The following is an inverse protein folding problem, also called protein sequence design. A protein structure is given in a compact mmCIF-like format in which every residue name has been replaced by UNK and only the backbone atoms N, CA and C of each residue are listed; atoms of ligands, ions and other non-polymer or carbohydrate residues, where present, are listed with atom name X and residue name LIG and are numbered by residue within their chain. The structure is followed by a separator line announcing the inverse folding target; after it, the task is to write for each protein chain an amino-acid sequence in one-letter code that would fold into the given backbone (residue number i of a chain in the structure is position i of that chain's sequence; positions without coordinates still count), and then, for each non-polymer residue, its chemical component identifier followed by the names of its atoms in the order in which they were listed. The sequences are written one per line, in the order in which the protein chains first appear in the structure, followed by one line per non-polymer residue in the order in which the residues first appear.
data_IF_864883252202
#
_entry.id   IF_864883252202
#
_cell.length_a   1.000
_cell.length_b   1.000
_cell.length_c   1.000
_cell.angle_alpha   90.00
_cell.angle_beta   90.00
_cell.angle_gamma   90.00
#
_symmetry.space_group_name_H-M   'P 1'
#
loop_
_entity.id
_entity.type
_entity.pdbx_description
1 polymer ?
#
# COMPACT_ATOMS: atom_id res chain seq x y z
N UNK A 1 2.83 19.04 -5.65
CA UNK A 1 3.59 18.40 -5.94
C UNK A 1 3.22 16.73 -5.30
N UNK A 2 3.63 15.73 -6.27
CA UNK A 2 3.83 13.96 -6.07
C UNK A 2 4.27 13.70 -4.81
N UNK A 3 5.13 14.08 -4.51
CA UNK A 3 6.32 14.14 -3.05
C UNK A 3 5.00 14.29 -1.91
N UNK A 4 4.93 15.57 -1.96
CA UNK A 4 3.57 15.84 -0.52
C UNK A 4 2.45 14.92 -0.42
N UNK A 5 2.19 14.39 -1.09
CA UNK A 5 0.82 13.51 -1.30
C UNK A 5 1.40 12.15 -1.10
N UNK A 6 2.57 11.81 -0.58
CA UNK A 6 2.71 10.61 0.22
C UNK A 6 2.90 10.73 1.15
N UNK A 7 3.79 12.17 1.82
CA UNK A 7 3.61 12.60 3.22
C UNK A 7 2.85 12.52 3.69
N UNK A 8 1.41 13.07 3.12
CA UNK A 8 -0.46 12.87 3.48
C UNK A 8 -0.41 11.55 3.74
N UNK A 9 -0.31 10.48 2.72
CA UNK A 9 -0.76 9.14 3.08
C UNK A 9 0.17 8.79 4.55
N UNK A 10 1.33 8.83 4.61
CA UNK A 10 2.35 8.66 5.63
C UNK A 10 1.60 9.38 6.46
N UNK A 11 1.16 10.68 6.67
CA UNK A 11 0.10 10.85 7.93
C UNK A 11 -0.80 10.72 8.36
N UNK A 12 -1.44 10.09 7.33
CA UNK A 12 -2.74 9.64 7.58
C UNK A 12 -2.80 8.00 8.27
N UNK A 13 -1.45 7.37 7.52
CA UNK A 13 -1.69 6.31 8.17
C UNK A 13 -0.78 6.20 9.76
N UNK A 14 -0.17 7.05 10.20
CA UNK A 14 0.49 7.46 11.51
C UNK A 14 -0.48 7.91 12.44
N UNK A 15 -1.35 8.78 11.84
CA UNK A 15 -2.77 8.90 12.30
C UNK A 15 -3.70 8.20 12.87
N UNK A 16 -3.90 7.28 11.97
CA UNK A 16 -5.04 6.44 12.40
C UNK A 16 -4.76 5.05 12.75
N UNK A 17 -3.13 4.88 12.30
CA UNK A 17 -3.17 3.47 12.91
C UNK A 17 -1.82 3.58 13.99
N UNK A 18 -0.76 4.49 13.75
CA UNK A 18 0.33 4.97 14.62
C UNK A 18 1.25 4.13 14.32
N UNK A 19 2.26 3.97 15.29
CA UNK A 19 3.74 2.79 14.66
C UNK A 19 3.13 1.47 14.46
N UNK A 20 3.79 1.00 14.00
CA UNK A 20 3.44 -0.70 13.99
C UNK A 20 4.76 -1.43 15.18
N UNK A 21 4.08 -1.78 16.21
CA UNK A 21 5.17 -2.67 17.12
C UNK A 21 4.62 -3.85 17.68
N UNK A 22 3.52 -4.70 16.49
CA UNK A 22 3.05 -6.14 16.58
C UNK A 22 3.92 -6.95 16.27
N UNK A 23 3.95 -8.42 17.27
CA UNK A 23 4.98 -9.29 16.50
C UNK A 23 4.38 -10.79 16.70
N UNK A 24 2.98 -10.62 16.38
CA UNK A 24 2.47 -11.98 15.74
C UNK A 24 1.92 -12.00 14.70
N UNK A 25 1.93 -13.12 14.06
CA UNK A 25 1.35 -13.36 12.74
C UNK A 25 -0.52 -12.54 12.73
N UNK A 26 -1.18 -12.86 13.57
CA UNK A 26 -2.36 -12.48 13.55
C UNK A 26 -2.18 -10.93 13.66
N UNK A 27 -1.66 -10.15 14.36
CA UNK A 27 -1.46 -8.41 14.33
C UNK A 27 -0.78 -8.06 13.03
N UNK A 28 0.09 -8.60 12.70
CA UNK A 28 0.56 -8.36 11.31
C UNK A 28 -0.23 -8.38 10.14
N UNK A 29 -1.55 -9.81 9.81
CA UNK A 29 -2.31 -9.92 8.79
C UNK A 29 -3.67 -8.67 9.39
N UNK A 30 -3.68 -8.45 10.89
CA UNK A 30 -4.84 -7.24 10.77
C UNK A 30 -4.22 -6.00 10.15
N UNK A 31 -2.90 -5.37 10.28
CA UNK A 31 -2.30 -4.24 9.87
C UNK A 31 -2.49 -4.54 8.95
N UNK A 32 -1.79 -5.62 7.94
CA UNK A 32 -2.29 -4.90 6.19
C UNK A 32 -3.51 -5.57 5.87
N UNK A 33 -4.71 -5.53 6.31
CA UNK A 33 -5.90 -5.09 6.25
C UNK A 33 -6.33 -3.75 6.42
N UNK A 34 -6.11 -3.08 7.46
CA UNK A 34 -5.89 -1.81 8.40
C UNK A 34 -5.38 -1.06 7.00
N UNK A 35 -4.06 -1.63 6.45
CA UNK A 35 -3.03 -0.70 5.83
C UNK A 35 -4.01 -0.23 4.40
N UNK A 36 -4.53 -1.85 4.14
CA UNK A 36 -5.67 -1.29 2.81
C UNK A 36 -6.59 -0.75 2.68
N UNK A 37 -7.46 -0.91 3.82
CA UNK A 37 -8.34 0.59 4.37
C UNK A 37 -8.14 1.70 4.08
N UNK A 38 -6.85 2.12 4.95
CA UNK A 38 -6.08 3.72 4.70
C UNK A 38 -6.25 3.69 3.35
N UNK A 39 -5.17 2.87 2.53
CA UNK A 39 -4.80 3.23 1.64
C UNK A 39 -6.25 3.57 0.30
N UNK A 40 -7.37 2.45 0.87
CA UNK A 40 -8.64 2.85 -0.68
C UNK A 40 -8.86 4.19 -0.22
N UNK A 41 -9.15 4.42 0.97
CA UNK A 41 -10.10 5.94 1.58
C UNK A 41 -9.02 6.92 1.03
N UNK A 42 -8.04 6.75 1.67
CA UNK A 42 -6.99 7.89 1.30
C UNK A 42 -7.08 8.27 -0.40
N UNK A 43 -7.01 7.27 -1.36
CA UNK A 43 -6.96 7.17 -3.31
C UNK A 43 -8.33 8.15 -3.19
N UNK A 44 -9.45 7.54 -2.27
CA UNK A 44 -10.79 8.00 -2.83
C UNK A 44 -10.59 9.60 -3.14
N UNK A 45 -10.91 9.54 -1.30
CA UNK A 45 -10.66 11.56 -1.12
C UNK A 45 -9.89 11.88 -1.82
N UNK A 46 -8.40 11.63 -2.62
CA UNK A 46 -7.31 12.11 -3.36
C UNK A 46 -7.28 11.70 -4.79
N UNK A 47 -8.25 11.20 -5.48
CA UNK A 47 -8.22 10.45 -6.43
C UNK A 47 -7.28 11.40 -7.93
N UNK A 48 -7.94 12.35 -8.08
CA UNK A 48 -7.05 13.21 -9.23
C UNK A 48 -5.45 13.33 -8.93
N UNK A 49 -5.31 13.84 -7.77
CA UNK A 49 -3.98 14.47 -7.39
C UNK A 49 -3.41 12.67 -7.51
N UNK A 50 -3.85 11.66 -6.80
CA UNK A 50 -3.33 10.76 -6.70
C UNK A 50 -3.04 9.72 -7.83
N UNK A 51 -3.84 9.42 -8.74
CA UNK A 51 -3.59 9.11 -10.16
C UNK A 51 -2.96 9.89 -10.95
N UNK A 52 -2.43 11.40 -11.06
CA UNK A 52 -1.31 11.82 -11.85
C UNK A 52 -0.06 11.40 -11.16
N UNK A 53 -0.04 10.88 -10.09
CA UNK A 53 1.43 10.95 -9.07
C UNK A 53 1.63 9.58 -9.43
N UNK A 54 1.03 8.41 -10.45
CA UNK A 54 1.49 7.02 -10.73
C UNK A 54 1.78 7.24 -12.41
N UNK A 55 1.13 8.25 -13.16
CA UNK A 55 0.72 8.04 -14.25
C UNK A 55 2.01 8.50 -15.15
N UNK A 56 2.99 9.46 -14.46
CA UNK A 56 4.00 9.82 -15.45
C UNK A 56 5.36 8.87 -15.24
N UNK A 57 5.34 8.43 -16.87
CA UNK A 57 7.43 7.90 -16.58
C UNK A 57 8.47 8.97 -16.47
N UNK A 58 9.00 8.32 -15.87
CA UNK A 58 9.59 9.41 -15.03
C UNK A 58 11.22 8.98 -15.96
N UNK A 59 11.52 10.33 -16.27
CA UNK A 59 12.92 10.60 -17.16
C UNK A 59 13.72 10.90 -15.35
N UNK A 60 15.25 10.38 -15.56
CA UNK A 60 15.84 10.55 -14.65
C UNK A 60 16.05 12.23 -14.07
N UNK A 61 15.61 12.28 -13.13
CA UNK A 61 15.15 13.57 -12.19
C UNK A 61 15.39 13.96 -11.05
N UNK A 62 16.02 14.88 -10.30
CA UNK A 62 15.96 15.00 -9.10
C UNK A 62 14.48 14.66 -7.78
N UNK A 63 13.27 15.10 -8.76
CA UNK A 63 11.72 15.03 -8.33
C UNK A 63 11.68 13.46 -8.18
N UNK A 64 11.73 12.75 -9.37
CA UNK A 64 11.99 11.56 -9.17
C UNK A 64 12.45 10.89 -8.18
N UNK A 65 13.66 11.36 -7.74
CA UNK A 65 14.61 10.56 -6.68
C UNK A 65 13.94 10.79 -5.14
N UNK A 66 13.18 12.30 -4.91
CA UNK A 66 12.47 12.61 -3.41
C UNK A 66 11.45 11.93 -3.62
N UNK A 67 10.47 11.23 -4.79
CA UNK A 67 9.48 10.32 -4.89
C UNK A 67 9.61 9.10 -4.53
N UNK A 68 10.72 8.58 -4.97
CA UNK A 68 11.42 6.96 -4.47
C UNK A 68 11.47 7.21 -3.19
N UNK A 69 12.12 7.90 -2.71
CA UNK A 69 12.66 7.91 -0.90
C UNK A 69 11.42 8.04 -0.40
N UNK A 70 10.23 8.52 -0.44
CA UNK A 70 9.38 8.61 -0.02
C UNK A 70 8.41 7.60 -0.20
N UNK A 71 8.31 6.86 -1.33
CA UNK A 71 8.06 5.68 -1.47
C UNK A 71 8.24 4.80 -0.54
N UNK A 72 9.39 4.54 -0.63
CA UNK A 72 10.40 3.76 0.37
C UNK A 72 10.33 3.59 1.43
N UNK A 73 9.86 4.68 2.21
CA UNK A 73 9.28 4.73 3.91
C UNK A 73 7.71 4.54 4.05
N UNK A 74 7.33 4.67 2.81
CA UNK A 74 5.63 4.16 2.85
C UNK A 74 5.74 2.24 2.53
N UNK A 75 7.03 1.89 1.53
CA UNK A 75 6.75 0.33 1.94
C UNK A 75 8.24 -0.02 3.29
N UNK A 76 8.21 0.64 4.05
CA UNK A 76 8.62 0.32 5.18
C UNK A 76 7.18 0.37 6.16
N UNK A 77 6.45 0.39 6.29
CA UNK A 77 5.06 -0.15 6.59
C UNK A 77 4.57 -1.37 6.10
N UNK A 78 4.81 -1.84 5.31
CA UNK A 78 4.67 -2.74 4.90
C UNK A 78 5.66 -4.26 5.04
N UNK A 79 6.79 -3.58 4.76
CA UNK A 79 8.32 -4.47 5.52
C UNK A 79 7.78 -5.22 6.90
N UNK A 80 7.68 -4.19 7.66
CA UNK A 80 7.31 -4.33 9.41
C UNK A 80 6.62 -5.33 9.59
N UNK A 81 5.31 -5.70 9.10
CA UNK A 81 4.35 -6.28 9.39
C UNK A 81 5.03 -7.67 8.64
N UNK A 82 5.43 -7.57 7.20
CA UNK A 82 6.48 -8.48 6.57
C UNK A 82 6.74 -9.56 7.16
N UNK A 83 8.05 -8.69 8.09
CA UNK A 83 9.13 -9.20 9.10
C UNK A 83 8.33 -10.12 10.32
N UNK A 84 7.25 -9.69 11.09
CA UNK A 84 6.67 -10.37 12.05
C UNK A 84 5.93 -11.64 11.22
N UNK A 85 5.36 -11.72 9.70
CA UNK A 85 4.61 -12.16 9.08
C UNK A 85 5.34 -14.20 8.67
N UNK A 86 6.98 -13.37 8.31
CA UNK A 86 7.84 -14.05 8.23
C UNK A 86 8.71 -14.22 8.29
N UNK A 87 9.04 -14.77 9.57
CA UNK A 87 10.36 -14.45 10.28
C UNK A 87 11.95 -14.33 10.11
N UNK A 88 11.51 -15.62 8.71
CA UNK A 88 12.69 -15.81 8.50
C UNK A 88 13.51 -15.59 6.72
N UNK A 89 12.39 -14.52 6.37
CA UNK A 89 12.29 -13.74 5.20
C UNK A 89 13.74 -13.22 5.06
N UNK A 90 14.34 -13.34 3.85
CA UNK A 90 15.52 -12.17 3.91
C UNK A 90 15.10 -11.16 3.76
N UNK A 91 15.54 -10.00 4.03
CA UNK A 91 15.50 -8.50 3.44
C UNK A 91 15.39 -8.19 2.29
N UNK A 92 16.31 -9.15 1.33
CA UNK A 92 15.98 -8.79 -0.66
C UNK A 92 14.13 -9.03 -0.91
N UNK A 93 13.84 -10.17 -0.17
CA UNK A 93 12.64 -11.11 -0.48
C UNK A 93 11.62 -10.23 0.01
N UNK A 94 11.74 -9.86 1.51
CA UNK A 94 11.01 -8.89 1.89
C UNK A 94 10.71 -7.32 1.28
N UNK A 95 11.57 -6.75 0.85
CA UNK A 95 11.43 -5.97 0.11
C UNK A 95 10.35 -6.09 -1.60
N UNK A 96 11.31 -6.95 -1.93
CA UNK A 96 10.35 -7.44 -3.32
C UNK A 96 9.11 -7.89 -2.82
N UNK A 97 8.49 -8.62 -2.11
CA UNK A 97 7.15 -8.93 -1.31
C UNK A 97 6.26 -7.69 -1.02
N UNK A 98 6.80 -6.51 -0.99
CA UNK A 98 6.25 -5.30 0.01
C UNK A 98 6.01 -4.89 -1.09
N UNK A 99 6.70 -4.63 -2.15
CA UNK A 99 6.57 -3.84 -3.83
C UNK A 99 5.61 -4.52 -4.59
N UNK A 100 5.93 -5.93 -4.35
CA UNK A 100 4.10 -6.51 -5.05
C UNK A 100 3.14 -6.44 -4.70
N UNK A 101 2.93 -6.39 -3.11
CA UNK A 101 1.83 -6.27 -2.40
C UNK A 101 0.91 -4.95 -2.88
N UNK A 102 2.14 -3.78 -2.76
CA UNK A 102 1.61 -2.55 -2.89
C UNK A 102 1.46 -2.25 -4.55
N UNK A 103 1.83 -2.85 -4.95
CA UNK A 103 1.17 -2.73 -7.19
C UNK A 103 0.46 -3.47 -6.96
N UNK A 104 0.11 -4.85 -6.32
CA UNK A 104 -1.44 -5.30 -6.38
C UNK A 104 -2.66 -4.40 -5.67
N UNK A 105 -2.21 -3.81 -4.65
CA UNK A 105 -3.37 -3.22 -3.89
C UNK A 105 -3.57 -1.88 -4.83
N UNK A 106 -2.29 -1.14 -5.02
CA UNK A 106 -2.59 -0.16 -5.81
C UNK A 106 -3.01 -0.48 -6.87
N UNK A 107 -3.11 -1.26 -8.02
CA UNK A 107 -4.02 -1.98 -9.07
C UNK A 107 -5.65 -2.32 -8.83
N UNK A 108 -5.60 -2.70 -8.01
CA UNK A 108 -7.21 -2.67 -7.40
C UNK A 108 -7.84 -1.38 -7.43
N UNK A 109 -7.05 -0.68 -6.80
CA UNK A 109 -7.72 0.87 -6.54
C UNK A 109 -7.62 1.79 -7.30
N UNK A 110 -6.54 1.83 -8.58
CA UNK A 110 -6.61 2.48 -9.86
C UNK A 110 -6.92 2.02 -10.71
N UNK A 111 -7.63 0.85 -10.98
CA UNK A 111 -8.38 0.47 -11.66
C UNK A 111 -10.33 0.62 -11.45
N UNK A 112 -10.44 0.49 -9.83
CA UNK A 112 -11.77 0.47 -9.35
C UNK A 112 -12.41 2.15 -9.55
N UNK A 113 -10.91 3.02 -8.80
CA UNK A 113 -11.70 3.64 -8.76
C UNK A 113 -11.02 4.86 -10.48
N UNK A 114 -10.45 4.58 -11.11
CA UNK A 114 -10.41 4.88 -12.40
C UNK A 114 -11.97 4.80 -12.89
N UNK A 115 -12.55 3.90 -12.92
CA UNK A 115 -13.76 3.00 -14.01
C UNK A 115 -13.35 2.23 -14.83
N UNK A 116 -11.99 1.77 -14.64
CA UNK A 116 -11.54 0.75 -16.09
C UNK A 116 -11.43 -0.28 -15.58
N UNK A 117 -12.76 -0.82 -14.71
CA UNK A 117 -13.02 -2.32 -14.81
C UNK A 117 -14.49 -1.92 -14.74
N UNK A 118 -15.51 -1.34 -14.90
CA UNK A 118 -16.96 -1.16 -14.73
C UNK A 118 -17.00 0.03 -13.39
N UNK A 119 -17.68 0.55 -13.41
CA UNK A 119 -18.31 1.47 -12.43
C UNK A 119 -18.21 0.12 -10.57
N UNK A 120 -18.04 0.56 -10.10
CA UNK A 120 -17.54 0.06 -8.90
C UNK A 120 -17.56 1.15 -7.41
N UNK A 121 -18.61 0.99 -6.45
CA UNK A 121 -18.81 1.40 -5.56
C UNK A 121 -17.80 1.63 -4.57
N UNK A 122 -17.38 2.10 -3.94
CA UNK A 122 -16.03 2.54 -2.78
C UNK A 122 -16.04 1.38 -1.64
N UNK A 123 -16.94 0.56 -1.55
CA UNK A 123 -17.28 -0.47 -0.77
C UNK A 123 -17.01 -1.76 -1.30
N UNK A 124 -17.50 -1.95 -2.57
CA UNK A 124 -16.68 -3.05 -3.41
C UNK A 124 -15.35 -2.94 -3.86
N UNK A 125 -14.49 -1.76 -4.06
CA UNK A 125 -13.36 -1.94 -4.01
C UNK A 125 -12.41 -1.77 -2.87
N UNK A 126 -12.56 -1.44 -1.64
CA UNK A 126 -12.66 -2.08 -0.08
C UNK A 126 -12.85 -3.96 -0.17
N UNK A 127 -13.87 -4.61 -0.63
CA UNK A 127 -13.91 -5.81 -0.55
C UNK A 127 -12.91 -6.21 -1.06
N UNK A 128 -12.53 -6.11 -2.22
CA UNK A 128 -11.77 -6.55 -3.62
C UNK A 128 -10.20 -6.37 -2.67
N UNK A 129 -10.06 -5.22 -2.15
CA UNK A 129 -8.50 -5.09 -1.74
C UNK A 129 -8.58 -6.04 -0.22
N UNK A 130 -9.34 -6.33 0.33
CA UNK A 130 -9.48 -7.14 1.36
C UNK A 130 -9.49 -8.93 1.07
N UNK A 131 -10.09 -8.96 0.15
CA UNK A 131 -10.04 -9.98 -0.56
C UNK A 131 -8.51 -10.90 -0.95
N UNK A 132 -7.83 -9.33 -1.85
CA UNK A 132 -6.21 -10.40 -2.42
C UNK A 132 -5.80 -10.29 -1.26
N UNK A 133 -5.57 -9.04 -0.30
CA UNK A 133 -4.72 -9.01 0.68
C UNK A 133 -5.28 -10.14 1.63
N UNK A 134 -6.41 -10.66 2.29
CA UNK A 134 -6.63 -12.06 3.54
C UNK A 134 -6.11 -13.23 2.34
N UNK A 135 -6.12 -13.20 1.09
CA UNK A 135 -5.91 -14.56 0.29
C UNK A 135 -4.27 -14.82 0.15
N UNK A 136 -3.56 -13.72 -0.05
CA UNK A 136 -2.20 -13.44 -0.31
C UNK A 136 -1.54 -13.49 1.35
N UNK A 137 -1.91 -12.98 2.27
CA UNK A 137 -1.65 -13.26 3.76
C UNK A 137 -2.04 -14.73 3.62
N UNK A 138 -2.81 -15.51 3.81
CA UNK A 138 -2.98 -16.72 3.97
C UNK A 138 -2.30 -17.56 3.54
N UNK A 139 -1.93 -17.00 1.97
CA UNK A 139 -1.17 -18.13 1.23
C UNK A 139 0.54 -18.22 1.25
N UNK A 140 0.57 -17.14 2.16
CA UNK A 140 1.89 -16.50 2.33
C UNK A 140 2.67 -17.65 3.90
N UNK A 141 1.46 -17.56 4.65
CA UNK A 141 2.18 -18.34 6.29
C UNK A 141 1.89 -20.01 5.96
N UNK A 142 1.43 -20.23 4.80
CA UNK A 142 1.02 -21.64 4.05
C UNK A 142 2.62 -22.41 4.39
#
# INVERSE_FOLDING_TARGET
MKARRLDALEAEVLSRLGPFDAKTPEEATARFLALGRVYVEFAHDNWRLWSSAFEHQANESPALAAYMTRLGAILTNIEMPLGALLPDISPKQCRLLARALFAAVHGVVSLGLGGKVGPLALDQIHEQVQAILAATLKGLRA
#
